data_IF_149597858629
#
_entry.id   IF_149597858629
#
_cell.length_a   1.000
_cell.length_b   1.000
_cell.length_c   1.000
_cell.angle_alpha   90.00
_cell.angle_beta   90.00
_cell.angle_gamma   90.00
#
_symmetry.space_group_name_H-M   'P 1'
#
loop_
_entity.id
_entity.type
_entity.pdbx_description
1 polymer ?
#
# COMPACT_ATOMS: atom_id res chain seq x y z
N UNK A 1 -10.23 38.38 -13.81
CA UNK A 1 -8.83 37.53 -14.96
C UNK A 1 -7.49 38.28 -13.69
N UNK A 2 -7.09 36.09 -13.62
CA UNK A 2 -5.94 36.69 -12.94
C UNK A 2 -5.19 35.29 -13.10
N UNK A 3 -4.55 35.34 -14.43
CA UNK A 3 -3.39 34.73 -14.70
C UNK A 3 -2.08 34.77 -14.19
N UNK A 4 -1.73 33.87 -13.16
CA UNK A 4 -0.35 33.76 -13.16
C UNK A 4 0.02 32.32 -12.67
N UNK A 5 0.46 31.81 -13.85
CA UNK A 5 1.87 30.66 -14.21
C UNK A 5 2.34 30.17 -13.01
N UNK A 6 1.93 29.33 -12.26
CA UNK A 6 2.63 28.32 -11.21
C UNK A 6 3.39 27.19 -12.56
N UNK A 7 4.41 27.67 -13.08
CA UNK A 7 5.15 27.21 -14.01
C UNK A 7 6.46 26.14 -13.20
N UNK A 8 5.72 26.04 -11.93
CA UNK A 8 6.90 25.00 -11.07
C UNK A 8 6.60 23.18 -11.73
N UNK A 9 8.05 22.38 -11.96
CA UNK A 9 7.94 21.07 -12.71
C UNK A 9 7.09 19.94 -11.47
N UNK A 10 5.62 19.90 -12.02
CA UNK A 10 4.83 19.34 -11.04
C UNK A 10 5.09 18.21 -10.23
N UNK A 11 5.26 18.74 -8.93
CA UNK A 11 5.94 17.66 -7.80
C UNK A 11 4.20 17.22 -7.92
N UNK A 12 4.66 15.30 -8.40
CA UNK A 12 3.55 14.60 -8.41
C UNK A 12 2.91 14.98 -7.07
N UNK A 13 1.42 14.95 -7.08
CA UNK A 13 0.68 14.61 -6.36
C UNK A 13 0.99 14.07 -5.35
N UNK A 14 1.09 13.96 -4.07
CA UNK A 14 1.41 12.65 -3.35
C UNK A 14 0.19 12.26 -2.98
N UNK A 15 -0.63 12.30 -3.21
CA UNK A 15 -2.11 11.96 -2.70
C UNK A 15 -2.41 10.72 -4.50
N UNK A 16 -1.54 11.01 -5.48
CA UNK A 16 -1.69 10.49 -6.75
C UNK A 16 -0.84 9.35 -6.11
N UNK A 17 0.61 9.80 -6.22
CA UNK A 17 1.46 8.71 -6.44
C UNK A 17 0.89 7.48 -4.68
N UNK A 18 0.25 7.86 -4.11
CA UNK A 18 -0.16 7.24 -2.62
C UNK A 18 -0.91 6.13 -3.15
N UNK A 19 -2.05 6.78 -3.95
CA UNK A 19 -3.10 5.85 -4.63
C UNK A 19 -2.71 4.67 -5.76
N UNK A 20 -1.63 5.17 -6.57
CA UNK A 20 -0.83 4.48 -7.66
C UNK A 20 0.10 3.11 -6.51
N UNK A 21 0.75 3.48 -5.62
CA UNK A 21 1.45 2.73 -4.98
C UNK A 21 0.46 1.67 -4.22
N UNK A 22 -0.68 1.79 -3.88
CA UNK A 22 -1.22 1.14 -2.97
C UNK A 22 -1.89 0.10 -3.72
N UNK A 23 -2.36 0.66 -4.74
CA UNK A 23 -2.96 0.01 -5.84
C UNK A 23 -2.35 -1.40 -6.82
N UNK A 24 -0.77 -0.80 -7.19
CA UNK A 24 -0.18 -1.76 -7.32
C UNK A 24 0.22 -3.09 -6.94
N UNK A 25 0.25 -2.60 -5.11
CA UNK A 25 0.24 -3.65 -4.11
C UNK A 25 -0.34 -4.38 -3.90
N UNK A 26 -1.87 -3.84 -3.96
CA UNK A 26 -3.13 -4.76 -3.76
C UNK A 26 -2.66 -5.70 -5.48
N UNK A 27 -2.43 -5.20 -6.29
CA UNK A 27 -2.74 -6.05 -7.55
C UNK A 27 -1.23 -7.38 -7.82
N UNK A 28 -0.24 -6.72 -7.29
CA UNK A 28 0.81 -7.65 -6.98
C UNK A 28 1.26 -7.37 -5.52
N UNK A 29 0.67 -8.45 -4.97
CA UNK A 29 1.16 -8.26 -3.30
C UNK A 29 2.44 -8.80 -3.30
N UNK A 30 3.79 -8.25 -2.83
CA UNK A 30 4.82 -9.15 -2.16
C UNK A 30 4.98 -9.59 -1.17
N UNK A 31 5.40 -10.79 -1.32
CA UNK A 31 5.60 -11.89 0.14
C UNK A 31 4.45 -12.38 0.42
N UNK A 32 3.43 -12.11 -0.73
CA UNK A 32 2.26 -13.43 -0.22
C UNK A 32 2.10 -14.61 -0.66
N UNK A 33 2.20 -15.31 0.56
CA UNK A 33 2.09 -16.62 0.40
C UNK A 33 2.36 -17.36 2.18
N UNK A 34 2.93 -18.55 2.48
CA UNK A 34 3.88 -18.76 3.57
C UNK A 34 5.24 -19.57 3.33
N UNK A 35 6.00 -19.03 4.44
CA UNK A 35 7.38 -19.00 4.38
C UNK A 35 7.65 -20.11 5.14
N UNK A 36 8.78 -21.15 4.68
CA UNK A 36 8.49 -22.63 4.89
C UNK A 36 9.73 -22.52 6.51
N UNK A 37 10.31 -21.65 6.85
CA UNK A 37 11.49 -22.24 7.66
C UNK A 37 11.17 -20.55 8.30
N UNK A 38 9.92 -19.90 8.86
CA UNK A 38 10.00 -19.17 9.38
C UNK A 38 9.66 -19.26 10.97
N UNK A 39 10.58 -18.69 11.52
CA UNK A 39 10.90 -18.42 12.87
C UNK A 39 9.75 -18.11 13.95
N UNK A 40 8.62 -17.07 13.22
CA UNK A 40 8.00 -16.45 14.17
C UNK A 40 5.93 -16.17 13.78
N UNK A 41 5.58 -16.63 14.09
CA UNK A 41 3.84 -16.07 13.44
C UNK A 41 3.35 -15.55 14.35
N UNK A 42 1.92 -15.12 13.59
CA UNK A 42 1.03 -14.14 13.91
C UNK A 42 -0.22 -14.13 13.31
N UNK A 43 -1.48 -14.16 14.31
CA UNK A 43 -2.57 -14.11 13.30
C UNK A 43 -3.34 -12.43 13.60
N UNK A 44 -3.42 -11.21 12.96
CA UNK A 44 -4.50 -10.39 13.00
C UNK A 44 -5.89 -10.31 12.47
N UNK A 45 -7.07 -9.79 12.98
CA UNK A 45 -8.51 -9.49 12.51
C UNK A 45 -8.91 -8.56 12.85
N UNK A 46 -9.52 -8.00 11.74
CA UNK A 46 -10.12 -6.81 11.88
C UNK A 46 -11.54 -7.31 11.90
N UNK A 47 -12.35 -7.10 12.51
CA UNK A 47 -14.58 -8.17 12.89
C UNK A 47 -14.81 -6.45 12.13
N UNK A 48 -13.99 -5.11 11.85
CA UNK A 48 -15.34 -4.48 11.65
C UNK A 48 -14.81 -4.15 9.78
N UNK A 49 -14.27 -4.84 9.34
CA UNK A 49 -14.06 -4.78 8.01
C UNK A 49 -13.76 -6.56 7.52
N UNK A 50 -13.36 -6.94 8.41
CA UNK A 50 -13.67 -8.74 7.85
C UNK A 50 -12.19 -9.07 7.40
N UNK A 51 -11.32 -8.34 7.43
CA UNK A 51 -9.60 -8.56 7.25
C UNK A 51 -9.26 -9.77 7.99
N UNK A 52 -8.20 -10.33 7.46
CA UNK A 52 -7.44 -11.36 8.05
C UNK A 52 -6.26 -11.52 7.54
N UNK A 53 -5.43 -11.35 8.44
CA UNK A 53 -4.04 -11.60 8.36
C UNK A 53 -3.17 -12.61 9.12
N UNK A 54 -2.21 -12.93 8.12
CA UNK A 54 -1.47 -14.58 9.06
C UNK A 54 -0.18 -13.52 8.38
N UNK A 55 0.66 -13.71 9.61
CA UNK A 55 2.06 -13.17 9.23
C UNK A 55 3.36 -14.38 9.52
N UNK A 56 4.28 -14.70 8.88
CA UNK A 56 5.39 -15.43 9.00
C UNK A 56 6.36 -14.34 9.40
N UNK A 57 7.75 -14.69 9.72
CA UNK A 57 8.96 -14.33 10.02
C UNK A 57 9.91 -15.27 10.07
#
# INVERSE_FOLDING_TARGET
>A
MNDSRNTSPRAADPKALYQEVILDHNRKPRNYGTLADASHHADGHNPLCGDHITLAL
#
